data_IF_815072898291
#
_entry.id   IF_815072898291
#
_cell.length_a   1.000
_cell.length_b   1.000
_cell.length_c   1.000
_cell.angle_alpha   90.00
_cell.angle_beta   90.00
_cell.angle_gamma   90.00
#
_symmetry.space_group_name_H-M   'P 1'
#
loop_
_entity.id
_entity.type
_entity.pdbx_description
1 polymer ?
#
# COMPACT_ATOMS: atom_id res chain seq x y z
N UNK A 1 -15.92 9.06 -7.49
CA UNK A 1 -14.75 8.96 -7.01
C UNK A 1 -14.47 9.48 -5.76
N UNK A 2 -14.14 8.64 -4.90
CA UNK A 2 -13.29 9.06 -3.77
C UNK A 2 -11.91 9.38 -4.43
N UNK A 3 -11.72 10.99 -4.69
CA UNK A 3 -10.09 11.61 -4.10
C UNK A 3 -9.86 12.06 -2.97
N UNK A 4 -9.42 11.23 -2.01
CA UNK A 4 -9.03 11.32 -1.08
C UNK A 4 -7.17 11.98 -1.68
N UNK A 5 -7.36 13.34 -1.21
CA UNK A 5 -5.91 13.93 -0.97
C UNK A 5 -5.80 14.05 0.33
N UNK A 6 -4.69 13.08 0.80
CA UNK A 6 -3.95 12.83 1.97
C UNK A 6 -2.56 13.81 2.16
N UNK A 7 -2.49 14.40 2.84
CA UNK A 7 -1.09 15.01 3.05
C UNK A 7 -0.12 14.53 3.80
N UNK A 8 0.98 13.60 3.52
CA UNK A 8 1.90 12.90 4.47
C UNK A 8 2.65 13.70 4.65
N UNK A 9 2.98 14.24 5.82
CA UNK A 9 4.12 14.98 6.43
C UNK A 9 5.29 13.88 6.54
N UNK A 10 6.37 14.72 5.62
CA UNK A 10 7.64 13.67 5.56
C UNK A 10 7.91 13.30 4.43
N UNK A 11 9.11 12.80 4.50
CA UNK A 11 10.14 11.88 2.83
C UNK A 11 8.85 10.51 3.06
N UNK A 12 8.20 10.53 2.32
CA UNK A 12 7.49 9.00 2.49
C UNK A 12 7.34 8.45 0.60
N UNK A 13 8.43 7.47 0.67
CA UNK A 13 8.13 7.05 -1.02
C UNK A 13 6.97 5.94 -0.70
N UNK A 14 5.73 6.30 -1.55
CA UNK A 14 4.21 5.51 -1.82
C UNK A 14 4.54 5.24 -3.38
N UNK A 15 4.43 3.35 -3.57
CA UNK A 15 4.36 2.38 -4.13
C UNK A 15 3.47 1.63 -4.40
N UNK A 16 2.52 2.24 -5.41
CA UNK A 16 1.02 0.94 -5.76
C UNK A 16 1.62 0.02 -6.94
N UNK A 17 1.70 -1.13 -6.68
CA UNK A 17 1.71 -2.38 -6.95
C UNK A 17 0.42 -2.89 -7.27
N UNK A 18 0.30 -3.67 -8.36
CA UNK A 18 -0.62 -4.76 -8.92
C UNK A 18 -0.79 -5.44 -7.75
N UNK A 19 -2.26 -6.08 -7.81
CA UNK A 19 -2.13 -7.42 -7.04
C UNK A 19 -1.20 -8.38 -7.10
N UNK A 20 -0.67 -8.70 -5.92
CA UNK A 20 0.67 -9.93 -6.12
C UNK A 20 1.00 -10.76 -4.83
N UNK A 21 1.17 -11.76 -5.11
CA UNK A 21 1.55 -12.36 -3.58
C UNK A 21 3.15 -12.35 -3.18
N UNK A 22 3.64 -11.22 -4.12
CA UNK A 22 5.33 -11.02 -4.08
C UNK A 22 5.22 -9.83 -3.64
N UNK A 23 4.07 -9.07 -2.82
CA UNK A 23 4.31 -7.46 -2.48
C UNK A 23 5.24 -7.74 -1.29
N UNK A 24 5.07 -9.15 -0.28
CA UNK A 24 6.18 -8.65 1.10
C UNK A 24 7.26 -9.10 0.47
N UNK A 25 7.91 -9.50 -0.58
CA UNK A 25 9.24 -9.67 -1.14
C UNK A 25 10.04 -8.95 -1.61
N UNK A 26 9.01 -7.88 -2.30
CA UNK A 26 9.35 -6.50 -3.07
C UNK A 26 9.57 -5.65 -1.72
N UNK A 27 8.63 -5.48 -0.62
CA UNK A 27 9.12 -5.09 0.67
C UNK A 27 10.01 -5.03 0.98
N UNK A 28 10.71 -6.42 0.98
CA UNK A 28 11.59 -6.73 1.96
C UNK A 28 13.27 -6.30 1.19
N UNK A 29 13.11 -6.40 0.19
CA UNK A 29 13.89 -6.06 -0.96
C UNK A 29 14.14 -4.53 -0.88
N UNK A 30 13.33 -3.79 -1.11
CA UNK A 30 13.45 -2.68 -1.38
C UNK A 30 13.94 -1.67 0.45
N UNK A 31 13.41 -2.26 1.20
CA UNK A 31 13.68 -2.04 2.39
C UNK A 31 15.24 -1.94 2.99
N UNK A 32 15.81 -3.29 2.47
CA UNK A 32 17.50 -3.52 2.28
C UNK A 32 17.87 -2.31 1.80
N UNK A 33 17.78 -2.55 0.01
CA UNK A 33 18.13 -1.82 -0.83
C UNK A 33 18.45 -0.32 -0.78
N UNK A 34 17.41 0.22 -0.23
CA UNK A 34 17.50 1.69 0.76
C UNK A 34 17.48 1.75 1.50
N UNK A 35 18.35 0.90 2.46
CA UNK A 35 18.65 0.73 4.27
C UNK A 35 17.08 1.75 4.67
N UNK A 36 15.86 1.82 4.51
CA UNK A 36 14.70 2.26 4.59
C UNK A 36 14.19 1.47 5.66
N UNK A 37 13.15 2.16 6.55
CA UNK A 37 11.73 1.08 7.35
C UNK A 37 10.49 0.68 6.37
N UNK A 38 9.79 0.38 6.02
CA UNK A 38 8.64 0.33 5.24
C UNK A 38 7.83 -1.24 5.96
N UNK A 39 6.62 -0.59 5.52
CA UNK A 39 4.99 -1.30 5.49
C UNK A 39 4.32 -1.28 4.48
N UNK A 40 3.69 -2.91 4.04
CA UNK A 40 2.03 -2.79 3.35
C UNK A 40 1.31 -2.17 4.11
N UNK A 41 0.62 -1.23 3.00
CA UNK A 41 -0.49 -0.85 3.42
C UNK A 41 -1.88 -0.90 2.61
N UNK A 42 -2.83 -1.57 3.13
CA UNK A 42 -4.22 -1.64 2.22
C UNK A 42 -4.65 -0.47 1.48
N UNK A 43 -4.76 -0.21 0.54
CA UNK A 43 -5.27 0.76 -0.48
C UNK A 43 -6.83 1.08 0.12
N UNK A 44 -7.53 0.35 0.65
CA UNK A 44 -8.73 0.89 1.24
C UNK A 44 -8.65 1.52 2.90
N UNK A 45 -7.64 1.68 3.41
CA UNK A 45 -7.40 1.84 4.90
C UNK A 45 -6.19 3.97 4.32
N UNK A 46 -7.17 4.56 5.26
CA UNK A 46 -6.44 5.69 5.18
C UNK A 46 -5.22 5.69 6.05
N UNK A 47 -4.55 6.85 5.04
CA UNK A 47 -2.74 7.30 5.12
C UNK A 47 -2.82 7.62 6.27
N UNK A 48 -3.24 7.79 7.62
CA UNK A 48 -2.90 8.68 8.36
C UNK A 48 -1.79 8.64 9.46
N UNK A 49 -2.26 6.98 9.60
CA UNK A 49 -0.74 6.77 10.17
C UNK A 49 0.62 5.77 9.84
N UNK A 50 0.49 6.80 8.75
CA UNK A 50 1.93 6.04 8.16
C UNK A 50 3.01 7.43 8.82
N UNK A 51 3.82 6.52 9.53
CA UNK A 51 5.28 7.20 9.96
C UNK A 51 6.16 7.89 8.98
N UNK A 52 6.52 9.02 9.06
CA UNK A 52 7.46 9.71 7.93
C UNK A 52 8.88 8.63 7.60
N UNK A 53 9.51 9.32 6.59
CA UNK A 53 10.84 8.46 6.54
C UNK A 53 10.40 7.54 6.16
N UNK A 54 9.67 6.31 5.45
CA UNK A 54 9.40 5.34 5.19
C UNK A 54 8.89 4.84 3.75
N UNK A 55 9.35 3.82 3.19
CA UNK A 55 8.41 3.13 2.35
C UNK A 55 7.13 2.17 2.37
N UNK A 56 6.39 2.87 1.79
CA UNK A 56 5.04 2.12 2.00
C UNK A 56 4.70 1.45 0.31
N UNK A 57 4.25 0.16 0.80
CA UNK A 57 3.65 -0.38 -0.64
C UNK A 57 1.98 -0.76 -0.25
N UNK A 58 1.38 0.20 -1.40
CA UNK A 58 -0.04 0.02 -1.21
C UNK A 58 -0.44 -1.28 -1.69
N UNK A 59 -1.30 -2.51 -1.24
CA UNK A 59 -1.72 -3.23 -1.75
C UNK A 59 -3.22 -3.25 -2.04
N UNK A 60 -3.27 -3.82 -3.24
CA UNK A 60 -4.49 -4.13 -4.19
C UNK A 60 -5.21 -5.10 -4.08
N UNK A 61 -4.28 -6.07 -3.33
CA UNK A 61 -5.14 -7.59 -3.20
C UNK A 61 -6.41 -7.58 -2.75
N UNK A 62 -6.63 -6.77 -1.75
CA UNK A 62 -7.89 -6.83 -0.64
C UNK A 62 -9.40 -6.10 -1.19
N UNK A 63 -8.68 -5.20 -2.41
CA UNK A 63 -9.43 -3.88 -3.45
C UNK A 63 -10.22 -4.79 -4.21
N UNK A 64 -9.35 -5.69 -4.67
CA UNK A 64 -9.56 -6.74 -6.15
C UNK A 64 -10.52 -8.27 -5.63
N UNK A 65 -10.97 -8.16 -4.40
CA UNK A 65 -11.85 -8.92 -3.98
C UNK A 65 -13.35 -8.77 -4.01
N UNK A 66 -13.65 -7.38 -4.16
CA UNK A 66 -14.90 -6.88 -4.03
C UNK A 66 -15.46 -6.85 -5.53
N UNK A 67 -14.75 -7.33 -6.39
CA UNK A 67 -15.47 -7.65 -8.09
C UNK A 67 -16.30 -8.94 -8.20
N UNK A 68 -16.68 -9.54 -7.47
CA UNK A 68 -16.90 -11.02 -7.99
C UNK A 68 -18.94 -10.63 -7.62
N UNK A 69 -19.98 -10.40 -8.61
CA UNK A 69 -20.89 -10.04 -8.19
C UNK A 69 -21.96 -10.92 -8.22
N UNK A 70 -21.35 -12.47 -8.36
CA UNK A 70 -21.92 -13.35 -7.19
C UNK A 70 -21.62 -14.08 -6.48
N UNK A 71 -21.53 -13.16 -5.04
CA UNK A 71 -21.47 -13.23 -4.15
C UNK A 71 -22.06 -12.38 -3.33
N UNK A 72 -22.96 -11.66 -4.39
CA UNK A 72 -23.97 -10.24 -3.44
C UNK A 72 -25.23 -11.01 -3.50
N UNK A 73 -26.01 -11.97 -3.85
CA UNK A 73 -26.95 -12.45 -4.31
C UNK A 73 -27.40 -13.81 -3.23
#
# INVERSE_FOLDING_TARGET
MFNEVHSIHGHTLLLITKPSLQATALLQHLKQSLALTGKLHNIQRSLDDISSSCIVLLDMMEADKKTDPLLAR
#
